data_IF_848459169402
#
_entry.id   IF_848459169402
#
_cell.length_a   1.000
_cell.length_b   1.000
_cell.length_c   1.000
_cell.angle_alpha   90.00
_cell.angle_beta   90.00
_cell.angle_gamma   90.00
#
_symmetry.space_group_name_H-M   'P 1'
#
loop_
_entity.id
_entity.type
_entity.pdbx_description
1 polymer ?
#
# COMPACT_ATOMS: atom_id res chain seq x y z
N UNK A 1 -5.10 15.63 14.98
CA UNK A 1 -4.58 16.90 13.81
C UNK A 1 -4.28 18.19 14.39
N UNK A 2 -5.27 19.05 14.33
CA UNK A 2 -4.72 20.13 14.93
C UNK A 2 -3.88 20.66 15.77
N UNK A 3 -3.75 19.59 16.86
CA UNK A 3 -2.85 19.49 18.02
C UNK A 3 -1.00 19.76 17.42
N UNK A 4 -1.15 18.60 16.01
CA UNK A 4 0.08 18.63 15.40
C UNK A 4 0.32 20.07 14.46
N UNK A 5 -0.75 20.99 14.25
CA UNK A 5 -0.60 21.94 13.02
C UNK A 5 -1.02 21.43 11.80
N UNK A 6 -1.17 20.36 11.67
CA UNK A 6 -1.74 19.32 10.12
C UNK A 6 -3.14 19.58 9.85
N UNK A 7 -3.48 20.08 8.70
CA UNK A 7 -4.82 20.29 8.25
C UNK A 7 -5.06 19.74 7.20
N UNK A 8 -6.46 18.74 6.69
CA UNK A 8 -6.13 18.02 5.59
C UNK A 8 -7.78 18.13 4.73
N UNK A 9 -7.87 18.40 4.01
CA UNK A 9 -9.32 18.80 3.15
C UNK A 9 -10.21 17.38 2.97
N UNK A 10 -9.50 16.54 2.78
CA UNK A 10 -10.01 15.48 2.59
C UNK A 10 -9.12 13.85 2.58
N UNK A 11 -9.68 13.03 3.61
CA UNK A 11 -8.92 11.41 4.25
C UNK A 11 -9.46 10.09 3.67
N UNK A 12 -8.21 9.81 2.88
CA UNK A 12 -9.54 8.53 2.22
C UNK A 12 -8.14 7.14 3.16
N UNK A 13 -9.38 7.04 4.10
CA UNK A 13 -8.60 5.11 4.72
C UNK A 13 -9.57 3.86 4.42
N UNK A 14 -9.07 3.31 5.03
CA UNK A 14 -9.82 1.50 4.93
C UNK A 14 -11.23 2.28 6.28
N UNK A 15 -12.33 1.28 5.71
CA UNK A 15 -13.67 1.31 6.63
C UNK A 15 -13.41 0.43 7.83
N UNK A 16 -12.49 0.92 8.31
CA UNK A 16 -12.10 0.62 10.14
C UNK A 16 -12.55 1.29 11.03
N UNK A 17 -13.49 1.25 11.86
CA UNK A 17 -14.26 2.27 12.79
C UNK A 17 -13.11 3.07 13.65
N UNK A 18 -11.87 2.42 14.25
CA UNK A 18 -10.93 3.74 14.94
C UNK A 18 -10.54 4.70 13.79
N UNK A 19 -10.65 4.53 12.71
CA UNK A 19 -10.56 6.18 11.43
C UNK A 19 -11.49 6.98 11.83
N UNK A 20 -13.37 6.11 11.67
CA UNK A 20 -14.07 6.91 12.22
C UNK A 20 -14.13 8.15 13.52
N UNK A 21 -12.88 7.44 14.49
CA UNK A 21 -13.48 7.75 15.42
C UNK A 21 -12.40 9.17 15.33
N UNK A 22 -11.25 8.82 14.86
CA UNK A 22 -10.26 9.64 15.43
C UNK A 22 -10.13 10.88 13.96
N UNK A 23 -11.32 10.75 12.62
CA UNK A 23 -11.69 11.53 11.66
C UNK A 23 -12.99 12.01 11.64
N UNK A 24 -13.59 11.87 12.91
CA UNK A 24 -15.38 12.74 12.92
C UNK A 24 -15.09 14.07 12.42
N UNK A 25 -14.09 14.93 12.79
CA UNK A 25 -13.93 16.18 11.78
C UNK A 25 -14.16 16.51 10.27
N UNK A 26 -13.64 15.66 9.66
CA UNK A 26 -13.27 15.03 7.89
C UNK A 26 -14.13 14.40 7.03
N UNK A 27 -14.34 14.78 6.13
CA UNK A 27 -15.10 14.18 5.31
C UNK A 27 -14.27 12.86 4.76
N UNK A 28 -14.30 11.96 5.45
CA UNK A 28 -13.84 10.70 5.34
C UNK A 28 -14.87 9.83 4.06
N UNK A 29 -14.02 9.86 3.03
CA UNK A 29 -14.39 9.22 1.49
C UNK A 29 -13.77 7.50 1.88
N UNK A 30 -14.50 6.24 2.45
CA UNK A 30 -14.17 5.45 2.12
C UNK A 30 -14.20 4.66 1.20
N UNK A 31 -13.32 4.50 0.63
CA UNK A 31 -12.86 3.57 -1.24
C UNK A 31 -11.90 2.95 -1.59
N UNK A 32 -12.27 1.70 -1.99
CA UNK A 32 -10.93 0.97 -2.19
C UNK A 32 -10.30 1.28 -3.42
N UNK A 33 -10.57 2.83 -4.48
CA UNK A 33 -10.07 3.35 -5.51
C UNK A 33 -9.03 3.88 -5.57
N UNK A 34 -8.70 4.81 -3.88
CA UNK A 34 -8.10 5.77 -3.73
C UNK A 34 -6.58 4.90 -2.94
N UNK A 35 -7.14 3.79 -2.36
CA UNK A 35 -6.29 2.79 -1.75
C UNK A 35 -5.57 1.56 -2.23
N UNK A 36 -5.89 1.71 -3.73
CA UNK A 36 -5.65 0.38 -4.60
C UNK A 36 -4.03 0.71 -4.85
N UNK A 37 -4.24 2.06 -5.02
CA UNK A 37 -2.23 1.94 -5.56
C UNK A 37 -0.92 1.99 -4.38
N UNK A 38 -1.87 2.33 -3.36
CA UNK A 38 -0.70 1.60 -1.74
C UNK A 38 -0.79 0.59 -1.83
N UNK A 39 -1.71 -0.25 -1.84
CA UNK A 39 -1.65 -1.88 -1.58
C UNK A 39 -0.99 -2.33 -2.61
N UNK A 40 -1.14 -1.68 -3.96
CA UNK A 40 0.12 -2.22 -5.31
C UNK A 40 1.72 -1.84 -4.68
N UNK A 41 1.83 -0.86 -4.58
CA UNK A 41 2.84 -0.56 -3.98
C UNK A 41 3.62 -1.22 -2.96
N UNK A 42 2.65 -1.76 -1.40
CA UNK A 42 2.71 -2.35 -0.69
C UNK A 42 3.07 -3.81 -1.06
N UNK A 43 2.52 -4.14 -2.11
CA UNK A 43 2.82 -5.53 -2.57
C UNK A 43 3.84 -5.67 -3.67
N UNK A 44 4.18 -4.54 -4.50
CA UNK A 44 5.47 -5.24 -4.83
C UNK A 44 6.69 -4.72 -3.80
N UNK A 45 6.85 -4.05 -2.80
CA UNK A 45 7.84 -3.91 -2.02
C UNK A 45 7.48 -5.35 -1.94
N UNK A 46 6.98 -6.13 -1.10
CA UNK A 46 6.84 -7.19 -0.31
C UNK A 46 7.19 -8.53 -1.53
N UNK A 47 6.94 -8.57 -2.70
CA UNK A 47 7.61 -9.27 -3.60
C UNK A 47 9.09 -8.90 -3.53
N UNK A 48 9.47 -7.74 -4.03
CA UNK A 48 11.24 -7.74 -4.43
C UNK A 48 11.89 -8.27 -3.32
N UNK A 49 11.24 -7.53 -2.10
CA UNK A 49 11.83 -8.04 -0.80
C UNK A 49 12.14 -9.40 -0.86
N UNK A 50 11.10 -10.65 -0.53
CA UNK A 50 11.30 -11.97 -0.72
C UNK A 50 11.89 -12.25 -2.15
N UNK A 51 12.22 -11.56 -3.33
CA UNK A 51 13.12 -12.00 -4.74
C UNK A 51 14.50 -11.86 -3.99
N UNK A 52 14.42 -10.44 -3.03
CA UNK A 52 15.89 -10.51 -3.16
C UNK A 52 16.43 -11.44 -1.75
N UNK A 53 15.65 -11.91 -1.16
CA UNK A 53 16.19 -12.85 0.73
C UNK A 53 16.22 -14.39 -0.66
N UNK A 54 15.38 -14.98 -1.21
CA UNK A 54 15.50 -15.94 -2.46
C UNK A 54 16.93 -16.12 -2.79
N UNK A 55 17.72 -14.99 -3.61
CA UNK A 55 18.99 -14.88 -4.21
C UNK A 55 18.50 -15.77 -5.36
N UNK A 56 17.82 -16.27 -6.18
CA UNK A 56 17.29 -16.93 -7.15
C UNK A 56 16.65 -16.14 -7.79
N UNK A 57 17.08 -15.87 -9.62
CA UNK A 57 16.03 -15.93 -10.12
C UNK A 57 15.61 -17.28 -10.64
N UNK A 58 14.44 -17.01 -10.53
CA UNK A 58 13.59 -18.99 -11.08
C UNK A 58 13.98 -18.73 -12.62
N UNK A 59 14.94 -17.70 -13.46
CA UNK A 59 14.96 -17.95 -15.26
C UNK A 59 16.17 -18.82 -14.83
N UNK A 60 15.94 -19.96 -15.71
CA UNK A 60 16.91 -20.71 -16.35
C UNK A 60 16.25 -20.80 -17.67
N UNK A 61 17.36 -20.47 -18.63
CA UNK A 61 16.97 -20.58 -20.23
C UNK A 61 18.00 -21.92 -20.40
N UNK A 62 17.05 -22.72 -20.40
CA UNK A 62 18.04 -23.99 -21.02
C UNK A 62 18.60 -23.62 -22.59
N UNK A 63 19.88 -23.66 -22.36
CA UNK A 63 20.68 -23.37 -23.44
C UNK A 63 20.69 -24.97 -24.68
N UNK A 64 19.67 -25.04 -25.27
CA UNK A 64 20.05 -26.54 -26.02
C UNK A 64 21.40 -25.97 -26.55
N UNK A 65 22.30 -26.59 -26.37
CA UNK A 65 23.36 -27.02 -27.90
C UNK A 65 22.78 -27.88 -28.31
N UNK A 66 22.92 -27.70 -29.68
CA UNK A 66 22.83 -28.31 -30.69
C UNK A 66 23.74 -29.35 -31.17
#
# INVERSE_FOLDING_TARGET
>A
MKKLGVSFDEICTDNWEAFASVFQEYTHKVGKKYTTDIEGNNTLLRHRIRRAVRKTCCFQKSLKTI
#
